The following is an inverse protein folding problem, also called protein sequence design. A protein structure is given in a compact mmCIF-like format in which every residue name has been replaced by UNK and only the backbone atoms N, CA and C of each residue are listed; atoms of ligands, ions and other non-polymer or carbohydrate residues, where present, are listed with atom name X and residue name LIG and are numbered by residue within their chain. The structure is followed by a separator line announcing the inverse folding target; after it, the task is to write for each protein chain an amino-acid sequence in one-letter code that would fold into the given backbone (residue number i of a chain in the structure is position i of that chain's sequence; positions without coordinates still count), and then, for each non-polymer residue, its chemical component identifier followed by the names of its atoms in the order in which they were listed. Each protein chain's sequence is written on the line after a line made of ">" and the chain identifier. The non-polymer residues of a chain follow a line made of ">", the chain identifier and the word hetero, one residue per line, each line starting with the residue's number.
data_IF_970315168134
#
_entry.id   IF_970315168134
#
_cell.length_a   1.000
_cell.length_b   1.000
_cell.length_c   1.000
_cell.angle_alpha   90.00
_cell.angle_beta   90.00
_cell.angle_gamma   90.00
#
_symmetry.space_group_name_H-M   'P 1'
#
loop_
_entity.id
_entity.type
_entity.pdbx_description
1 polymer ?
#
# COMPACT_ATOMS: atom_id res chain seq x y z
N UNK A 1 14.28 0.16 -27.01
CA UNK A 1 13.03 0.53 -26.85
C UNK A 1 12.05 -0.47 -26.16
N UNK A 2 12.26 -1.65 -26.57
CA UNK A 2 11.20 -2.67 -25.53
C UNK A 2 12.35 -2.67 -24.40
N UNK A 3 13.55 -2.66 -24.13
CA UNK A 3 13.96 -2.78 -23.03
C UNK A 3 13.54 -1.69 -21.88
N UNK A 4 13.69 -0.80 -22.70
CA UNK A 4 13.48 0.37 -21.49
C UNK A 4 11.74 0.41 -20.96
N UNK A 5 10.84 0.31 -22.14
CA UNK A 5 9.40 -0.28 -21.57
C UNK A 5 9.37 -1.12 -20.64
N UNK A 6 10.12 -1.81 -20.78
CA UNK A 6 10.35 -3.27 -19.37
C UNK A 6 10.63 -2.77 -18.49
N UNK A 7 11.51 -2.00 -18.58
CA UNK A 7 12.19 -1.37 -16.76
C UNK A 7 11.16 -0.33 -16.26
N UNK A 8 10.77 0.08 -17.00
CA UNK A 8 9.71 1.32 -16.80
C UNK A 8 8.73 0.56 -15.89
N UNK A 9 8.03 -0.62 -16.89
CA UNK A 9 6.54 -1.24 -16.61
C UNK A 9 7.32 -2.06 -14.77
N UNK A 10 8.61 -2.46 -14.81
CA UNK A 10 8.79 -2.75 -13.66
C UNK A 10 9.02 -2.12 -12.37
N UNK A 11 9.35 -0.81 -12.51
CA UNK A 11 9.12 0.19 -11.34
C UNK A 11 7.78 0.45 -10.98
N UNK A 12 6.72 0.10 -11.62
CA UNK A 12 5.62 0.02 -11.43
C UNK A 12 4.98 -1.29 -10.13
N UNK A 13 5.89 -2.20 -10.33
CA UNK A 13 5.63 -3.26 -9.56
C UNK A 13 6.66 -2.77 -8.31
N UNK A 14 7.78 -2.66 -8.39
CA UNK A 14 9.00 -2.31 -7.35
C UNK A 14 9.97 -1.09 -7.58
N UNK A 15 9.64 0.04 -7.13
CA UNK A 15 10.43 1.46 -7.77
C UNK A 15 11.58 1.20 -7.28
N UNK A 16 12.76 1.41 -7.88
CA UNK A 16 14.00 1.76 -7.55
C UNK A 16 14.81 2.82 -7.47
N UNK A 17 15.55 3.61 -6.77
CA UNK A 17 15.92 4.74 -7.21
C UNK A 17 15.56 6.12 -7.39
N UNK A 18 15.99 6.50 -8.35
CA UNK A 18 15.86 8.01 -8.73
C UNK A 18 14.07 8.02 -9.67
N UNK A 19 14.49 7.17 -10.50
CA UNK A 19 13.11 7.16 -11.62
C UNK A 19 12.05 5.98 -11.05
N UNK A 20 11.87 5.37 -9.79
CA UNK A 20 11.24 4.74 -8.81
C UNK A 20 10.31 6.14 -8.26
N UNK A 21 11.03 6.63 -7.96
CA UNK A 21 10.60 8.33 -7.01
C UNK A 21 9.73 8.74 -7.75
N UNK A 22 10.20 9.10 -9.14
CA UNK A 22 9.02 9.74 -9.99
C UNK A 22 7.85 9.17 -10.05
N UNK A 23 8.13 7.81 -10.50
CA UNK A 23 7.00 7.21 -11.02
C UNK A 23 6.05 6.26 -9.67
N UNK A 24 6.43 6.85 -8.64
CA UNK A 24 5.62 6.87 -7.41
C UNK A 24 4.93 8.61 -7.58
N UNK A 25 5.32 9.70 -7.44
CA UNK A 25 4.84 10.48 -7.34
C UNK A 25 3.21 10.39 -8.57
N UNK A 26 3.63 9.99 -10.07
CA UNK A 26 2.93 9.97 -10.84
C UNK A 26 2.11 9.09 -10.45
N UNK A 27 2.20 8.15 -9.15
CA UNK A 27 1.17 7.10 -9.01
C UNK A 27 0.16 7.65 -7.91
N UNK A 28 1.37 8.35 -7.00
CA UNK A 28 0.02 9.39 -5.87
C UNK A 28 -0.79 10.43 -6.73
N UNK A 29 -0.61 11.11 -8.12
CA UNK A 29 -1.86 11.46 -8.21
C UNK A 29 -2.52 10.53 -9.89
N UNK A 30 -2.21 9.71 -9.79
CA UNK A 30 -3.08 9.04 -10.49
C UNK A 30 -4.13 8.06 -9.61
N UNK A 31 -3.66 7.59 -8.14
CA UNK A 31 -3.99 7.39 -7.41
C UNK A 31 -4.65 7.91 -6.52
N UNK A 32 -5.16 8.92 -6.31
CA UNK A 32 -5.41 9.89 -5.44
C UNK A 32 -7.15 9.96 -5.24
N UNK A 33 -7.69 9.45 -6.58
CA UNK A 33 -9.12 9.17 -6.14
C UNK A 33 -9.44 7.94 -5.28
N UNK A 34 -8.62 6.49 -5.52
CA UNK A 34 -8.54 5.51 -4.80
C UNK A 34 -8.00 5.81 -3.33
N UNK A 35 -7.15 6.35 -3.36
CA UNK A 35 -6.54 7.27 -2.09
C UNK A 35 -7.86 7.87 -0.98
N UNK A 36 -8.28 8.82 -1.60
CA UNK A 36 -9.61 9.43 -1.16
C UNK A 36 -10.45 8.56 -0.67
N UNK A 37 -10.88 7.76 -1.22
CA UNK A 37 -12.61 6.71 -1.50
C UNK A 37 -11.89 6.01 -0.18
N UNK A 38 -10.18 5.37 -0.09
CA UNK A 38 -10.09 4.63 0.86
C UNK A 38 -9.70 5.34 2.25
N UNK A 39 -9.54 6.38 2.29
CA UNK A 39 -8.98 7.46 3.82
C UNK A 39 -11.15 7.25 3.98
N UNK A 40 -11.90 8.15 3.19
CA UNK A 40 -13.45 7.97 3.76
C UNK A 40 -13.77 6.54 3.68
N UNK A 41 -13.81 5.35 3.80
CA UNK A 41 -13.71 4.23 3.81
C UNK A 41 -13.36 3.75 5.25
N UNK A 42 -12.08 3.76 5.65
CA UNK A 42 -11.81 3.41 6.39
C UNK A 42 -12.30 4.31 7.70
N UNK A 43 -12.87 3.96 8.69
CA UNK A 43 -13.61 4.28 9.71
C UNK A 43 -12.94 3.75 10.80
N UNK A 44 -11.90 4.53 11.72
CA UNK A 44 -11.77 3.87 13.29
C UNK A 44 -11.43 5.10 14.14
N UNK A 45 -11.08 4.86 15.23
CA UNK A 45 -10.89 5.69 16.47
C UNK A 45 -9.35 5.68 16.66
N UNK A 46 -8.32 6.34 17.11
CA UNK A 46 -7.70 6.92 17.30
C UNK A 46 -6.46 5.98 18.21
N UNK A 47 -7.17 5.16 18.55
CA UNK A 47 -7.08 3.97 19.80
C UNK A 47 -6.98 2.55 18.94
N UNK A 48 -7.33 2.37 17.80
CA UNK A 48 -7.34 1.02 16.71
C UNK A 48 -6.26 1.52 15.83
N UNK A 49 -6.03 0.00 15.44
CA UNK A 49 -4.77 -0.60 14.78
C UNK A 49 -5.50 -0.75 12.97
N UNK A 50 -4.73 -0.19 12.35
CA UNK A 50 -4.64 -0.34 11.05
C UNK A 50 -3.36 -0.76 10.17
N UNK A 51 -3.81 -1.87 9.15
CA UNK A 51 -2.27 -2.45 8.25
C UNK A 51 -2.50 -2.04 6.97
N UNK A 52 -1.52 -1.42 6.36
CA UNK A 52 -1.11 -1.17 4.88
C UNK A 52 -0.71 -2.04 4.19
N UNK A 53 -0.95 -3.07 3.14
CA UNK A 53 -0.28 -3.87 2.51
C UNK A 53 0.18 -3.10 1.10
N UNK A 54 1.23 -3.46 0.87
CA UNK A 54 1.95 -2.79 0.01
C UNK A 54 2.10 -1.27 -0.11
N UNK A 55 2.81 -0.71 1.44
CA UNK A 55 1.73 0.66 1.60
C UNK A 55 3.06 1.48 0.65
N UNK A 56 4.20 1.21 -0.35
CA UNK A 56 4.52 2.28 -0.93
C UNK A 56 5.43 2.95 -0.77
N UNK A 57 4.95 4.30 -1.05
CA UNK A 57 5.93 6.12 -0.85
C UNK A 57 5.24 6.15 0.65
N UNK A 58 4.23 5.45 1.10
CA UNK A 58 3.66 6.07 2.70
C UNK A 58 2.15 6.84 2.63
N UNK A 59 2.52 7.27 1.41
CA UNK A 59 0.89 8.42 0.71
C UNK A 59 -0.23 8.05 1.42
N UNK A 60 -0.79 7.03 1.62
CA UNK A 60 -2.27 6.54 2.20
C UNK A 60 -1.76 6.19 3.57
N UNK A 61 -0.52 6.14 4.04
CA UNK A 61 -0.89 6.08 5.92
C UNK A 61 -0.77 7.37 5.98
N UNK A 62 0.30 8.48 5.65
CA UNK A 62 0.18 10.04 5.96
C UNK A 62 -1.62 10.43 5.63
N UNK A 63 -2.13 10.30 4.78
CA UNK A 63 -3.54 10.44 4.78
C UNK A 63 -4.64 10.04 5.98
N UNK A 64 -4.52 8.81 6.24
CA UNK A 64 -5.13 7.86 7.35
C UNK A 64 -4.51 8.70 8.62
N UNK A 65 -3.58 8.62 8.85
CA UNK A 65 -2.53 9.27 10.20
C UNK A 65 -3.18 10.90 10.11
N UNK A 66 -3.22 11.58 9.24
CA UNK A 66 -3.75 12.94 9.40
C UNK A 66 -5.24 13.18 9.75
N UNK A 67 -6.24 12.14 9.53
CA UNK A 67 -7.22 12.13 9.72
C UNK A 67 -8.01 11.42 11.07
N UNK A 68 -7.11 10.38 11.18
CA UNK A 68 -7.60 9.50 12.34
C UNK A 68 -6.84 9.50 13.61
N UNK A 69 -5.35 9.92 13.38
CA UNK A 69 -4.62 9.59 14.26
C UNK A 69 -3.87 8.29 15.14
N UNK A 70 -4.95 7.33 14.52
CA UNK A 70 -4.54 5.64 14.80
C UNK A 70 -3.29 5.22 14.50
N UNK A 71 -3.13 4.40 15.29
CA UNK A 71 -1.85 3.13 15.04
C UNK A 71 -1.83 2.69 13.35
N UNK A 72 -0.79 2.92 13.07
CA UNK A 72 -0.67 2.41 11.56
C UNK A 72 0.79 1.48 11.43
N UNK A 73 0.68 0.50 10.70
CA UNK A 73 1.31 -0.38 10.51
C UNK A 73 1.10 -0.51 8.94
N UNK A 74 2.25 -1.02 8.60
CA UNK A 74 2.52 -0.93 6.78
C UNK A 74 3.36 -2.03 6.82
N UNK A 75 3.49 -3.19 5.76
CA UNK A 75 4.04 -4.08 5.45
C UNK A 75 4.58 -4.07 3.35
N UNK A 76 5.82 -3.78 3.42
CA UNK A 76 6.13 -3.60 1.83
C UNK A 76 7.09 -4.92 1.75
N UNK A 77 7.44 -5.15 0.34
CA UNK A 77 8.24 -6.00 -0.41
C UNK A 77 9.96 -5.08 -0.62
N UNK A 78 9.41 -4.03 -0.41
CA UNK A 78 10.73 -2.82 -0.98
C UNK A 78 11.25 -2.32 0.14
N UNK A 79 13.01 -2.54 0.61
CA UNK A 79 13.46 -1.06 0.98
C UNK A 79 13.06 -0.19 0.81
N UNK A 80 13.59 0.15 -0.71
CA UNK A 80 13.43 1.53 -0.89
C UNK A 80 11.82 2.47 -0.15
N UNK A 81 11.02 1.75 -0.74
CA UNK A 81 9.57 2.35 -0.46
C UNK A 81 9.90 2.63 1.45
N UNK A 82 10.17 1.53 2.10
CA UNK A 82 10.22 1.82 3.86
C UNK A 82 11.20 3.10 3.88
N UNK A 83 12.41 3.66 3.41
CA UNK A 83 13.01 4.90 3.53
C UNK A 83 12.01 5.80 3.04
N UNK A 84 11.37 6.08 1.84
CA UNK A 84 10.83 6.76 1.57
C UNK A 84 9.27 7.37 2.19
N UNK A 85 8.07 5.95 3.08
CA UNK A 85 7.49 6.22 3.67
C UNK A 85 7.57 6.52 4.92
N UNK A 86 9.10 6.22 5.68
CA UNK A 86 9.45 6.64 6.89
C UNK A 86 9.63 8.40 6.68
N UNK A 87 10.57 8.67 5.76
CA UNK A 87 10.46 10.11 5.49
C UNK A 87 9.61 11.29 5.26
N UNK A 88 8.28 10.54 4.59
CA UNK A 88 7.34 10.78 4.37
C UNK A 88 6.45 11.20 5.70
N UNK A 89 6.18 10.04 6.26
CA UNK A 89 5.97 10.19 7.92
C UNK A 89 6.09 10.41 8.94
N UNK A 90 7.46 11.53 8.99
CA UNK A 90 8.44 11.60 10.34
C UNK A 90 6.79 12.07 11.25
N UNK A 91 6.40 12.34 11.24
CA UNK A 91 5.40 13.00 12.06
C UNK A 91 4.88 12.16 13.20
N UNK A 92 4.18 11.06 12.05
CA UNK A 92 3.81 9.82 12.78
C UNK A 92 4.66 8.48 13.11
N UNK A 93 5.46 8.93 12.90
CA UNK A 93 6.75 8.30 13.31
C UNK A 93 7.42 8.68 14.39
N UNK A 94 7.52 10.16 15.02
CA UNK A 94 7.96 10.49 16.52
C UNK A 94 6.89 10.28 17.18
N UNK A 95 5.50 10.10 16.66
CA UNK A 95 4.30 10.34 17.59
C UNK A 95 4.03 8.88 17.90
N UNK A 96 5.35 7.57 17.78
CA UNK A 96 4.77 6.21 18.18
C UNK A 96 3.93 5.64 17.06
N UNK A 97 3.24 6.08 16.41
CA UNK A 97 2.05 5.77 15.43
C UNK A 97 2.31 5.35 14.43
N UNK A 98 3.36 4.87 13.88
CA UNK A 98 3.80 4.23 12.63
C UNK A 98 4.32 2.86 12.65
N UNK A 99 4.44 2.17 12.45
CA UNK A 99 5.10 1.35 12.44
C UNK A 99 5.30 0.36 10.80
N UNK A 100 6.79 0.51 10.30
CA UNK A 100 7.11 -0.16 9.22
C UNK A 100 7.76 -1.27 8.94
N UNK A 101 7.30 -2.09 8.51
CA UNK A 101 8.34 -3.43 7.84
C UNK A 101 8.37 -3.49 6.41
N UNK A 102 9.34 -3.95 6.58
CA UNK A 102 9.94 -4.90 5.11
C UNK A 102 9.47 -6.28 5.14
N UNK A 103 8.41 -6.89 3.80
CA UNK A 103 8.28 -8.30 4.19
C UNK A 103 7.08 -8.60 3.09
N UNK A 104 6.77 -9.99 3.18
CA UNK A 104 5.60 -10.12 2.24
C UNK A 104 4.28 -10.58 2.81
N UNK A 105 2.89 -10.31 1.99
CA UNK A 105 1.74 -10.29 3.18
C UNK A 105 1.48 -11.86 2.95
N UNK A 106 2.03 -12.63 2.86
CA UNK A 106 1.79 -14.20 2.33
C UNK A 106 2.65 -14.43 3.83
N UNK A 107 3.61 -13.74 5.08
CA UNK A 107 3.93 -14.38 6.25
C UNK A 107 3.86 -13.11 6.87
N UNK A 108 2.71 -12.38 7.57
CA UNK A 108 2.60 -11.47 8.46
C UNK A 108 3.19 -11.72 9.83
N UNK A 109 3.97 -10.84 10.34
CA UNK A 109 4.53 -10.81 11.43
C UNK A 109 3.36 -10.59 12.05
N UNK A 110 2.25 -10.58 12.35
CA UNK A 110 1.60 -10.17 13.78
C UNK A 110 0.44 -11.04 13.87
N UNK A 111 0.08 -10.76 15.11
CA UNK A 111 -0.50 -11.74 15.90
C UNK A 111 -2.05 -11.83 15.15
N UNK A 112 -2.91 -12.84 15.51
CA UNK A 112 -4.40 -12.76 14.88
C UNK A 112 -5.28 -11.84 15.69
N UNK A 113 -6.12 -11.45 15.05
CA UNK A 113 -6.82 -10.65 15.56
C UNK A 113 -6.50 -9.20 16.05
N UNK A 114 -5.39 -8.73 15.47
CA UNK A 114 -4.81 -7.40 15.42
C UNK A 114 -4.96 -6.43 15.10
N UNK A 115 -6.05 -6.27 14.48
CA UNK A 115 -5.92 -5.08 13.11
C UNK A 115 -7.73 -4.78 12.77
N UNK A 116 -8.11 -3.31 12.95
CA UNK A 116 -9.59 -3.30 13.49
C UNK A 116 -9.58 -2.51 11.51
N UNK A 117 -8.92 -2.88 11.28
CA UNK A 117 -9.20 -2.43 9.27
C UNK A 117 -7.39 -2.77 8.81
N UNK A 118 -7.82 -3.81 7.50
CA UNK A 118 -6.58 -3.60 6.46
C UNK A 118 -7.05 -2.92 5.21
N UNK A 119 -5.80 -2.29 4.58
CA UNK A 119 -5.73 -1.70 3.57
C UNK A 119 -5.09 -2.70 2.17
N UNK A 120 -5.25 -2.26 1.09
CA UNK A 120 -4.08 -2.33 0.23
C UNK A 120 -4.73 -1.67 -1.08
N UNK A 121 -3.76 -0.98 -1.87
CA UNK A 121 -3.97 -0.55 -3.10
C UNK A 121 -3.14 -0.70 -4.50
N UNK A 122 -4.13 -1.64 -5.24
CA UNK A 122 -3.08 -1.98 -6.64
C UNK A 122 -1.83 -3.05 -6.51
N UNK A 123 -1.64 -3.33 -5.52
CA UNK A 123 -0.47 -4.68 -5.01
C UNK A 123 -1.12 -5.91 -5.13
N UNK A 124 -2.54 -6.33 -5.13
CA UNK A 124 -2.78 -7.86 -5.02
C UNK A 124 -1.94 -8.79 -6.34
N UNK A 125 -1.86 -8.15 -7.45
CA UNK A 125 -1.58 -8.30 -8.80
C UNK A 125 -0.01 -8.63 -8.56
N UNK A 126 0.61 -8.69 -7.46
CA UNK A 126 2.54 -8.64 -7.12
C UNK A 126 2.23 -10.07 -5.90
N UNK A 127 1.46 -9.95 -5.64
CA UNK A 127 1.17 -11.07 -4.19
C UNK A 127 1.84 -12.58 -4.53
N UNK A 128 2.67 -13.05 -4.21
CA UNK A 128 3.48 -14.51 -4.44
C UNK A 128 2.46 -15.13 -4.64
N UNK A 129 1.31 -15.66 -3.71
CA UNK A 129 0.35 -15.91 -3.32
C UNK A 129 -0.95 -15.40 -3.22
N UNK A 130 -2.04 -15.53 -3.95
CA UNK A 130 -2.77 -14.67 -3.24
C UNK A 130 -3.95 -15.33 -2.29
N UNK A 131 -4.30 -16.57 -2.44
CA UNK A 131 -4.73 -16.92 -1.48
C UNK A 131 -4.69 -17.54 0.10
N UNK A 132 -2.93 -17.63 0.15
CA UNK A 132 -2.00 -17.26 1.33
C UNK A 132 -2.09 -15.78 2.27
N UNK A 133 -1.92 -15.03 0.91
CA UNK A 133 -2.31 -13.47 1.45
C UNK A 133 -3.28 -13.31 2.28
N UNK A 134 -4.62 -13.73 1.23
CA UNK A 134 -5.77 -13.66 2.18
C UNK A 134 -5.96 -13.86 3.19
N UNK A 135 -5.63 -15.50 3.46
CA UNK A 135 -5.45 -16.26 4.83
C UNK A 135 -4.86 -15.45 5.66
N UNK A 136 -3.61 -14.89 5.51
CA UNK A 136 -2.91 -14.12 6.67
C UNK A 136 -3.90 -12.33 6.79
N UNK A 137 -4.43 -12.45 5.57
CA UNK A 137 -5.13 -10.85 6.02
C UNK A 137 -6.05 -11.32 6.71
N UNK A 138 -7.31 -12.62 7.11
CA UNK A 138 -8.42 -12.72 7.63
C UNK A 138 -7.75 -13.38 8.93
N UNK A 139 -6.21 -13.86 9.17
CA UNK A 139 -5.92 -14.41 10.12
C UNK A 139 -6.08 -12.90 11.53
N UNK A 140 -4.90 -11.93 10.90
CA UNK A 140 -4.54 -11.00 11.39
C UNK A 140 -5.68 -9.75 12.28
N UNK A 141 -6.86 -9.49 11.21
CA UNK A 141 -8.13 -9.30 11.08
C UNK A 141 -9.14 -9.59 12.38
N UNK A 142 -9.65 -8.50 12.86
CA UNK A 142 -9.88 -8.52 14.57
C UNK A 142 -11.69 -9.31 13.47
N UNK A 143 -12.47 -9.89 13.93
CA UNK A 143 -13.80 -10.49 13.79
C UNK A 143 -14.36 -9.51 13.47
N UNK A 144 -15.04 -9.70 12.06
CA UNK A 144 -16.09 -8.35 11.58
C UNK A 144 -15.31 -7.73 11.11
N UNK A 145 -14.43 -7.28 11.43
CA UNK A 145 -13.97 -5.70 10.96
C UNK A 145 -13.27 -6.22 9.54
N UNK A 146 -13.18 -5.25 8.70
CA UNK A 146 -12.96 -5.32 7.00
C UNK A 146 -12.42 -5.00 6.39
N UNK A 147 -11.44 -6.04 5.28
CA UNK A 147 -10.37 -5.58 4.35
C UNK A 147 -10.79 -4.83 3.10
N UNK A 148 -9.78 -3.67 2.99
CA UNK A 148 -10.24 -2.54 2.07
C UNK A 148 -9.49 -3.42 1.15
N UNK A 149 -9.65 -3.39 -0.60
CA UNK A 149 -9.22 -3.41 -1.91
C UNK A 149 -9.41 -2.75 -2.50
N UNK A 150 -8.71 -1.65 -3.30
CA UNK A 150 -8.43 -1.03 -4.09
C UNK A 150 -7.83 -1.46 -5.46
N UNK A 151 -8.29 -1.63 -6.57
CA UNK A 151 -7.58 -1.94 -7.85
C UNK A 151 -8.44 -1.05 -8.92
N UNK A 152 -7.29 -1.29 -9.87
CA UNK A 152 -7.92 -0.96 -11.57
C UNK A 152 -8.54 -2.19 -12.13
N UNK A 153 -9.53 -2.00 -12.88
CA UNK A 153 -10.28 -2.87 -13.78
C UNK A 153 -9.39 -3.09 -14.50
N UNK A 154 -9.31 -4.44 -15.57
CA UNK A 154 -8.97 -5.07 -16.45
C UNK A 154 -9.26 -4.01 -17.44
N UNK A 155 -10.18 -3.59 -18.14
CA UNK A 155 -10.43 -2.65 -19.03
C UNK A 155 -9.71 -1.29 -18.95
N UNK A 156 -9.31 -0.47 -17.34
CA UNK A 156 -8.36 0.34 -18.00
C UNK A 156 -6.71 0.43 -17.65
N UNK A 157 -6.59 -0.69 -17.32
CA UNK A 157 -5.28 -1.64 -17.35
C UNK A 157 -5.08 -1.48 -18.84
N UNK A 158 -5.74 -2.46 -19.55
CA UNK A 158 -5.54 -2.48 -21.10
C UNK A 158 -5.59 -1.13 -21.85
N UNK A 159 -6.16 -0.33 -21.75
CA UNK A 159 -6.02 1.40 -21.83
C UNK A 159 -4.82 1.66 -21.67
N UNK A 160 -4.52 1.89 -20.56
CA UNK A 160 -2.74 2.23 -20.37
C UNK A 160 -1.98 1.89 -20.97
N UNK A 161 -1.91 0.28 -20.95
CA UNK A 161 -0.93 -0.38 -21.61
C UNK A 161 -1.03 -0.56 -23.04
N UNK A 162 -2.13 -0.19 -24.28
CA UNK A 162 -1.93 -0.62 -25.36
C UNK A 162 -2.04 0.91 -25.73
N UNK A 163 -2.05 2.18 -25.27
CA UNK A 163 -1.92 3.81 -25.53
C UNK A 163 -0.72 4.41 -25.51
N UNK A 164 0.29 3.30 -24.66
CA UNK A 164 1.74 3.82 -24.32
C UNK A 164 2.63 2.92 -25.22
N UNK A 165 1.89 2.52 -26.02
CA UNK A 165 2.49 2.27 -27.54
C UNK A 165 2.33 3.19 -28.82
N UNK A 166 2.88 4.46 -28.66
CA UNK A 166 2.84 5.21 -29.66
C UNK A 166 4.21 5.73 -29.62
#
# INVERSE_FOLDING_TARGET
>A
MKKITKYIGSQFGNPRGIIGKVCCIIMNVINNAMYRNMVRAIKIQSDEKVLDIGYGNGYLLKKIYNKHHADLYGIDISVDMKEQATSRNIEAMKAGKLHLQVGDCCNLPYDADTFSAVSSINTIYFWSDTIKGLSEINRVLKTGKPFFNAVYTKEWLEVVLYKGRI
#
